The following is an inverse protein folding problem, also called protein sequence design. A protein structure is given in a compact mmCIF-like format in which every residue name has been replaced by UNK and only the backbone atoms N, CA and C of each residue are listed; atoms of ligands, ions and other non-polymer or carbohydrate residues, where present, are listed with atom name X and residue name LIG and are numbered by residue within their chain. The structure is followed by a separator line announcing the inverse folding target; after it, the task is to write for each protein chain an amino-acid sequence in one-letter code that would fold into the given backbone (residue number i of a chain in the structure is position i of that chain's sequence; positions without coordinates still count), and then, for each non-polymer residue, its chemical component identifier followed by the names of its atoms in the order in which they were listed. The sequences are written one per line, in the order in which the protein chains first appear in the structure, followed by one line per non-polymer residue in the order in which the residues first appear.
data_IF_937779218549
#
_entry.id   IF_937779218549
#
_cell.length_a   1.000
_cell.length_b   1.000
_cell.length_c   1.000
_cell.angle_alpha   90.00
_cell.angle_beta   90.00
_cell.angle_gamma   90.00
#
_symmetry.space_group_name_H-M   'P 1'
#
loop_
_entity.id
_entity.type
_entity.pdbx_description
1 polymer ?
#
# COMPACT_ATOMS: atom_id res chain seq x y z
N UNK A 1 4.80 63.95 24.08
CA UNK A 1 6.25 63.49 24.80
C UNK A 1 5.20 62.77 25.96
N UNK A 2 5.37 61.63 26.29
CA UNK A 2 4.57 60.90 27.57
C UNK A 2 3.27 60.50 27.64
N UNK A 3 2.07 59.50 27.17
CA UNK A 3 1.84 58.18 28.09
C UNK A 3 0.81 58.86 29.41
N UNK A 4 -0.02 58.42 29.02
CA UNK A 4 -1.03 57.29 30.15
C UNK A 4 -2.39 57.18 29.96
N UNK A 5 -2.75 55.98 29.36
CA UNK A 5 -3.76 54.99 29.83
C UNK A 5 -4.73 55.39 30.62
N UNK A 6 -6.30 55.32 29.81
CA UNK A 6 -7.65 55.28 30.24
C UNK A 6 -7.88 53.66 30.65
N UNK A 7 -8.26 53.48 31.64
CA UNK A 7 -9.63 52.22 31.80
C UNK A 7 -11.27 52.62 31.61
N UNK A 8 -11.83 51.72 30.97
CA UNK A 8 -12.81 51.93 30.74
C UNK A 8 -13.56 51.33 30.41
N UNK A 9 -14.28 50.05 31.30
CA UNK A 9 -15.16 48.60 31.57
C UNK A 9 -16.05 48.29 30.18
N UNK A 10 -16.01 46.93 29.89
CA UNK A 10 -17.34 46.65 29.43
C UNK A 10 -17.73 44.91 29.67
N UNK A 11 -18.86 45.52 30.24
CA UNK A 11 -20.02 44.38 30.62
C UNK A 11 -19.28 43.16 30.49
N UNK A 12 -20.07 42.33 31.32
CA UNK A 12 -20.20 41.00 31.78
C UNK A 12 -21.85 40.48 30.69
N UNK A 13 -22.10 39.81 29.58
CA UNK A 13 -22.91 39.17 29.27
C UNK A 13 -22.87 37.70 28.97
N UNK A 14 -22.73 36.85 29.96
CA UNK A 14 -22.85 35.30 29.39
C UNK A 14 -23.77 34.70 28.56
N UNK A 15 -23.05 34.79 27.31
CA UNK A 15 -23.62 33.82 26.11
C UNK A 15 -22.90 32.78 26.51
N UNK A 16 -23.36 31.02 26.53
CA UNK A 16 -22.55 29.98 26.26
C UNK A 16 -23.24 29.57 25.12
N UNK A 17 -21.91 29.95 24.42
CA UNK A 17 -21.22 29.57 22.87
C UNK A 17 -20.32 28.17 23.12
N UNK A 18 -21.40 27.26 23.12
CA UNK A 18 -20.69 25.78 22.38
C UNK A 18 -19.79 25.84 21.48
N UNK A 19 -18.32 26.42 22.41
CA UNK A 19 -16.83 25.87 21.05
C UNK A 19 -17.20 24.38 20.44
N UNK A 20 -17.09 24.41 19.13
CA UNK A 20 -16.81 23.12 18.61
C UNK A 20 -15.62 22.42 18.60
N UNK A 21 -15.46 21.55 19.31
CA UNK A 21 -14.27 19.87 18.87
C UNK A 21 -14.24 20.03 17.65
N UNK A 22 -13.66 21.10 17.28
CA UNK A 22 -12.41 20.51 16.21
C UNK A 22 -11.21 19.80 17.14
N UNK A 23 -10.74 19.10 17.28
CA UNK A 23 -9.12 18.28 17.58
C UNK A 23 -9.48 17.40 16.31
N UNK A 24 -9.15 17.76 15.32
CA UNK A 24 -8.46 16.75 14.49
C UNK A 24 -6.94 16.45 15.01
N UNK A 25 -7.13 15.49 15.45
CA UNK A 25 -4.92 14.97 15.72
C UNK A 25 -5.20 13.36 15.60
N UNK A 26 -5.58 13.12 14.32
CA UNK A 26 -5.65 11.32 14.30
C UNK A 26 -4.04 11.06 14.76
N UNK A 27 -4.24 10.33 15.37
CA UNK A 27 -2.98 9.87 15.48
C UNK A 27 -2.97 8.21 15.39
N UNK A 28 -2.18 8.06 14.36
CA UNK A 28 -1.70 6.90 13.07
C UNK A 28 -0.73 6.08 14.21
N UNK A 29 -0.83 5.31 15.27
CA UNK A 29 0.28 4.49 15.42
C UNK A 29 0.01 3.33 15.58
N UNK A 30 0.98 2.63 14.49
CA UNK A 30 0.66 1.18 14.52
C UNK A 30 0.89 0.28 15.48
N UNK A 31 0.66 -1.02 16.11
CA UNK A 31 1.17 -2.08 16.33
C UNK A 31 0.15 -3.18 16.70
N UNK A 32 -0.56 -4.08 16.07
CA UNK A 32 -1.17 -4.40 16.39
C UNK A 32 -0.83 -6.05 17.23
N UNK A 33 -0.58 -5.81 18.54
CA UNK A 33 -0.65 -7.22 19.09
C UNK A 33 -1.56 -7.59 20.19
N UNK A 34 -2.59 -8.67 20.13
CA UNK A 34 -3.23 -9.23 21.57
C UNK A 34 -3.89 -10.20 21.01
N UNK A 35 -3.64 -11.40 21.84
CA UNK A 35 -4.13 -13.07 21.30
C UNK A 35 -5.07 -13.63 21.55
N UNK A 36 -5.46 -14.68 20.97
CA UNK A 36 -6.04 -15.70 21.30
C UNK A 36 -5.82 -16.78 20.92
N UNK A 37 -6.44 -17.90 21.82
CA UNK A 37 -5.69 -19.27 22.07
C UNK A 37 -6.41 -20.22 21.33
N UNK A 38 -5.89 -21.52 20.40
CA UNK A 38 -6.21 -22.95 19.86
C UNK A 38 -6.34 -23.60 21.30
N UNK A 39 -7.03 -24.56 21.08
CA UNK A 39 -7.34 -25.99 21.85
C UNK A 39 -6.17 -26.90 22.39
N UNK A 40 -4.89 -26.33 22.32
CA UNK A 40 -3.53 -27.23 22.40
C UNK A 40 -2.80 -25.97 22.62
N UNK A 41 -3.42 -24.67 22.95
CA UNK A 41 -2.54 -23.73 23.76
C UNK A 41 -1.63 -23.08 22.70
N UNK A 42 -1.24 -23.12 21.77
CA UNK A 42 -0.36 -22.35 20.77
C UNK A 42 -1.07 -20.95 20.32
N UNK A 43 -0.31 -19.85 20.74
CA UNK A 43 -0.92 -18.43 20.12
C UNK A 43 -1.03 -18.38 19.24
N UNK A 44 -1.90 -17.88 17.90
CA UNK A 44 -1.19 -17.22 17.00
C UNK A 44 -1.77 -15.65 16.67
N UNK A 45 -0.57 -14.90 17.00
CA UNK A 45 -1.32 -13.35 16.62
C UNK A 45 -1.52 -13.22 14.99
N UNK A 46 -1.58 -12.17 14.95
CA UNK A 46 -2.83 -11.32 13.65
C UNK A 46 -1.51 -11.38 12.26
N UNK A 47 -0.05 -12.07 12.91
CA UNK A 47 1.34 -12.08 12.16
C UNK A 47 1.54 -13.37 11.56
N UNK A 48 0.39 -14.43 11.84
CA UNK A 48 0.60 -15.70 11.54
C UNK A 48 -0.20 -16.21 10.99
N UNK A 49 0.00 -16.05 9.48
CA UNK A 49 -0.18 -16.58 7.79
C UNK A 49 -0.74 -15.81 7.41
N UNK A 50 -0.22 -15.01 7.01
CA UNK A 50 -0.91 -14.39 5.60
C UNK A 50 -1.03 -15.44 4.27
N UNK A 51 -1.73 -15.51 3.59
CA UNK A 51 -2.71 -16.90 2.58
C UNK A 51 -3.09 -18.10 2.80
N UNK A 52 -4.02 -17.94 4.13
CA UNK A 52 -4.64 -19.15 4.20
C UNK A 52 -5.92 -18.58 5.26
N UNK A 53 -6.76 -17.86 4.77
CA UNK A 53 -7.68 -17.81 5.66
C UNK A 53 -9.38 -18.76 5.33
N UNK A 54 -8.51 -20.27 5.31
CA UNK A 54 -9.72 -21.25 5.39
C UNK A 54 -10.88 -20.65 6.13
N UNK A 55 -12.14 -20.71 5.72
CA UNK A 55 -12.80 -20.15 6.68
C UNK A 55 -13.33 -18.79 7.34
N UNK A 56 -12.39 -17.30 6.43
CA UNK A 56 -12.68 -16.32 6.61
C UNK A 56 -14.11 -15.86 5.87
N UNK A 57 -15.12 -14.85 6.46
CA UNK A 57 -16.22 -14.64 5.74
C UNK A 57 -16.83 -13.29 5.98
N UNK A 58 -17.50 -12.73 4.65
CA UNK A 58 -17.96 -11.16 4.41
C UNK A 58 -18.71 -11.07 5.51
N UNK A 59 -19.04 -9.86 5.87
CA UNK A 59 -20.08 -8.94 6.81
C UNK A 59 -20.09 -7.48 5.77
N UNK A 60 -21.59 -7.71 5.44
CA UNK A 60 -22.31 -6.21 5.09
C UNK A 60 -21.82 -4.99 5.95
N UNK A 61 -21.12 -4.36 5.14
CA UNK A 61 -21.25 -3.04 6.18
C UNK A 61 -22.45 -2.50 6.99
N UNK A 62 -23.50 -2.85 5.62
CA UNK A 62 -25.34 -2.12 5.92
C UNK A 62 -25.41 -3.20 7.32
N UNK A 63 -25.31 -4.15 7.57
CA UNK A 63 -25.42 -4.89 9.03
C UNK A 63 -25.08 -4.45 10.34
N UNK A 64 -23.57 -3.43 10.08
CA UNK A 64 -23.12 -2.65 11.43
C UNK A 64 -23.24 -1.38 11.53
N UNK A 65 -23.35 -0.66 12.60
CA UNK A 65 -23.55 0.87 12.62
C UNK A 65 -21.65 1.27 12.31
N UNK A 66 -21.53 2.42 12.14
CA UNK A 66 -19.62 3.19 11.92
C UNK A 66 -18.80 2.79 13.36
N UNK A 67 -19.94 3.01 14.61
CA UNK A 67 -19.45 2.53 15.73
C UNK A 67 -18.81 1.35 15.95
N UNK A 68 -19.88 0.44 15.34
CA UNK A 68 -19.21 -0.94 15.54
C UNK A 68 -18.44 -1.57 14.73
N UNK A 69 -18.27 -1.19 13.82
CA UNK A 69 -16.89 -0.82 13.25
C UNK A 69 -16.11 -0.65 13.04
N UNK A 70 -15.78 0.33 14.05
CA UNK A 70 -14.48 1.55 14.62
C UNK A 70 -14.29 0.69 16.03
N UNK A 71 -15.04 0.24 17.04
CA UNK A 71 -14.95 -0.45 17.72
C UNK A 71 -14.45 -2.08 17.32
N UNK A 72 -14.56 -2.53 16.72
CA UNK A 72 -14.06 -3.93 16.28
C UNK A 72 -12.45 -3.36 16.33
N UNK A 73 -11.85 -2.34 16.44
CA UNK A 73 -10.71 -2.12 15.50
C UNK A 73 -10.01 -3.11 15.16
N UNK A 74 -10.10 -2.99 13.91
CA UNK A 74 -10.00 -4.61 12.58
C UNK A 74 -8.68 -3.85 12.25
N UNK A 75 -8.35 -4.85 11.30
CA UNK A 75 -7.07 -4.42 10.80
C UNK A 75 -6.94 -4.90 9.17
N UNK A 76 -6.03 -4.39 8.43
CA UNK A 76 -5.95 -5.13 7.04
C UNK A 76 -5.18 -6.29 7.12
N UNK A 77 -5.56 -7.54 5.79
CA UNK A 77 -4.95 -8.74 5.84
C UNK A 77 -4.64 -8.89 4.41
N UNK A 78 -3.61 -9.46 4.17
CA UNK A 78 -3.72 -10.17 2.13
C UNK A 78 -3.81 -11.30 2.52
N UNK A 79 -5.05 -11.57 1.50
CA UNK A 79 -5.81 -13.12 1.83
C UNK A 79 -5.73 -13.42 0.34
N UNK A 80 -5.53 -14.94 0.32
CA UNK A 80 -5.47 -15.74 -0.95
C UNK A 80 -6.74 -16.77 -0.87
N UNK A 81 -8.02 -16.05 -1.06
CA UNK A 81 -9.07 -17.21 -0.91
C UNK A 81 -9.33 -18.10 -1.70
N UNK A 82 -8.67 -18.24 -3.11
CA UNK A 82 -9.08 -18.93 -3.85
C UNK A 82 -7.78 -20.02 -4.38
N UNK A 83 -6.75 -19.44 -3.88
CA UNK A 83 -5.18 -20.53 -3.69
C UNK A 83 -4.59 -20.02 -4.92
N UNK A 84 -4.90 -19.28 -6.04
CA UNK A 84 -4.40 -19.01 -7.08
C UNK A 84 -2.80 -18.42 -7.05
N UNK A 85 -2.63 -17.97 -5.83
CA UNK A 85 -1.19 -17.44 -5.60
C UNK A 85 -1.21 -15.86 -5.78
N UNK A 86 -2.12 -14.93 -5.59
CA UNK A 86 -2.66 -13.56 -6.50
C UNK A 86 -3.42 -13.67 -5.06
N UNK A 87 -2.68 -12.63 -3.80
CA UNK A 87 -3.49 -12.35 -2.68
C UNK A 87 -4.32 -10.93 -2.80
N UNK A 88 -5.42 -10.77 -2.28
CA UNK A 88 -6.47 -9.42 -2.22
C UNK A 88 -6.28 -8.76 -0.77
N UNK A 89 -6.64 -7.54 -0.84
CA UNK A 89 -6.65 -6.91 0.61
C UNK A 89 -7.45 -6.75 1.21
N UNK A 90 -8.13 -7.73 2.20
CA UNK A 90 -9.00 -7.48 3.32
C UNK A 90 -9.31 -6.28 4.86
N UNK A 91 -10.31 -6.12 4.70
CA UNK A 91 -10.73 -5.53 6.27
C UNK A 91 -10.93 -6.36 7.24
N UNK A 92 -9.98 -7.11 7.84
CA UNK A 92 -10.59 -7.87 9.32
C UNK A 92 -10.97 -6.99 10.28
N UNK A 93 -12.56 -7.39 10.38
CA UNK A 93 -13.23 -6.77 11.92
C UNK A 93 -13.14 -7.65 12.52
N UNK A 94 -12.81 -8.76 12.73
CA UNK A 94 -12.45 -10.18 13.78
C UNK A 94 -12.20 -11.50 13.39
N UNK A 95 -11.39 -11.87 13.73
CA UNK A 95 -10.24 -13.43 13.14
C UNK A 95 -10.54 -13.85 12.17
N UNK A 96 -12.31 -14.04 11.56
CA UNK A 96 -12.83 -14.83 10.71
C UNK A 96 -13.75 -13.92 10.27
N UNK A 97 -13.80 -12.75 10.28
CA UNK A 97 -14.25 -12.01 9.07
C UNK A 97 -13.82 -10.33 8.80
N UNK A 98 -14.39 -10.32 7.18
CA UNK A 98 -13.84 -9.72 6.84
C UNK A 98 -15.18 -8.44 6.45
N UNK A 99 -14.59 -7.55 6.22
CA UNK A 99 -15.58 -6.19 5.80
C UNK A 99 -15.99 -6.35 4.22
N UNK A 100 -17.41 -6.44 3.95
CA UNK A 100 -18.28 -6.46 2.49
C UNK A 100 -18.50 -5.12 2.30
N UNK A 101 -18.75 -4.49 1.09
CA UNK A 101 -19.74 -3.55 0.39
C UNK A 101 -19.79 -1.91 1.21
N UNK A 102 -18.91 -1.49 1.49
CA UNK A 102 -18.28 -0.62 2.52
C UNK A 102 -17.25 0.26 2.77
N UNK A 103 -17.05 1.26 3.90
CA UNK A 103 -16.48 2.28 3.94
C UNK A 103 -15.34 1.51 5.48
N UNK A 104 -14.06 1.20 4.95
CA UNK A 104 -13.42 1.20 6.55
C UNK A 104 -13.45 2.19 7.30
N UNK A 105 -12.69 2.30 8.94
CA UNK A 105 -12.44 3.18 9.84
C UNK A 105 -11.60 4.23 9.28
N UNK A 106 -10.76 3.99 8.36
CA UNK A 106 -9.57 4.65 8.32
C UNK A 106 -9.92 5.05 6.54
N UNK A 107 -11.19 5.46 6.26
CA UNK A 107 -11.46 6.05 4.88
C UNK A 107 -11.34 4.95 3.71
N UNK A 108 -11.35 3.98 3.99
CA UNK A 108 -10.87 3.34 2.49
C UNK A 108 -12.28 2.36 1.94
N UNK A 109 -12.05 1.96 0.65
CA UNK A 109 -13.90 1.11 0.16
C UNK A 109 -13.37 -0.05 -0.07
N UNK A 110 -13.93 -0.83 0.43
CA UNK A 110 -14.34 -2.36 0.09
C UNK A 110 -15.47 -2.81 -0.74
N UNK A 111 -14.94 -3.40 -1.90
CA UNK A 111 -16.12 -3.81 -2.63
C UNK A 111 -17.23 -4.95 -1.86
N UNK A 112 -18.23 -5.08 -3.18
CA UNK A 112 -19.44 -6.62 -2.69
C UNK A 112 -18.58 -8.14 -2.21
N UNK A 113 -17.24 -7.84 -2.92
CA UNK A 113 -16.17 -9.35 -2.47
C UNK A 113 -15.38 -8.61 -1.34
N UNK A 114 -15.53 -7.76 -0.52
CA UNK A 114 -14.34 -7.33 0.63
C UNK A 114 -13.43 -7.17 0.13
N UNK A 115 -12.87 -6.98 -1.39
CA UNK A 115 -11.92 -6.30 -1.35
C UNK A 115 -11.27 -4.95 -1.64
N UNK A 116 -10.21 -4.38 -0.73
CA UNK A 116 -10.23 -3.43 -1.06
C UNK A 116 -9.40 -2.93 -2.27
N UNK A 117 -10.52 -1.23 -2.78
CA UNK A 117 -10.48 -0.79 -4.28
C UNK A 117 -9.99 0.46 -3.88
N UNK A 118 -9.00 0.85 -4.89
CA UNK A 118 -8.38 1.91 -4.75
C UNK A 118 -8.37 2.60 -6.27
N UNK A 119 -9.64 3.90 -6.62
CA UNK A 119 -10.19 4.13 -7.95
C UNK A 119 -10.85 3.51 -8.60
N UNK A 120 -11.28 2.10 -8.31
CA UNK A 120 -11.90 0.63 -8.83
C UNK A 120 -11.24 0.22 -8.66
N UNK A 121 -10.09 0.00 -8.76
CA UNK A 121 -9.20 -1.46 -8.93
C UNK A 121 -8.98 -2.00 -7.24
N UNK A 122 -9.08 -3.18 -7.58
CA UNK A 122 -8.79 -4.40 -6.40
C UNK A 122 -6.96 -4.27 -6.55
N UNK A 123 -6.79 -4.60 -5.32
CA UNK A 123 -5.31 -4.57 -4.98
C UNK A 123 -4.63 -5.86 -4.61
N UNK A 124 -3.67 -5.82 -5.26
CA UNK A 124 -3.39 -7.35 -5.56
C UNK A 124 -2.24 -7.72 -5.26
N UNK A 125 -1.56 -8.76 -4.44
CA UNK A 125 0.15 -8.94 -3.90
C UNK A 125 0.33 -10.64 -4.37
N UNK A 126 1.38 -10.85 -4.02
CA UNK A 126 1.98 -12.32 -3.73
C UNK A 126 1.45 -12.51 -3.46
N UNK A 127 0.67 -14.06 -3.05
CA UNK A 127 0.07 -14.60 -1.89
C UNK A 127 1.28 -15.00 -1.06
N UNK A 128 1.38 -15.71 0.37
CA UNK A 128 2.27 -16.11 0.99
C UNK A 128 2.54 -17.78 0.78
N UNK A 129 1.21 -18.67 -0.06
CA UNK A 129 1.79 -19.49 0.00
C UNK A 129 2.87 -19.89 -1.63
N UNK A 130 4.18 -19.96 -0.95
CA UNK A 130 4.84 -19.96 -2.30
C UNK A 130 4.82 -21.45 -3.46
N UNK A 131 4.14 -21.90 -2.91
CA UNK A 131 3.42 -23.12 -4.36
C UNK A 131 2.07 -22.60 -4.97
N UNK A 132 1.22 -22.35 -4.43
CA UNK A 132 0.52 -21.01 -4.95
C UNK A 132 1.58 -20.44 -5.87
N UNK A 133 1.52 -19.55 -5.14
CA UNK A 133 2.66 -18.15 -6.27
C UNK A 133 3.55 -18.65 -7.15
N UNK A 134 4.55 -19.64 -7.24
CA UNK A 134 5.08 -20.77 -8.21
C UNK A 134 3.78 -21.31 -9.43
N UNK A 135 2.68 -21.32 -8.65
CA UNK A 135 2.40 -22.07 -9.76
C UNK A 135 1.36 -20.93 -10.79
N UNK A 136 1.33 -19.75 -10.17
CA UNK A 136 0.89 -17.84 -10.62
C UNK A 136 1.49 -18.05 -11.40
N UNK A 137 2.87 -17.87 -11.24
CA UNK A 137 4.55 -17.63 -12.27
C UNK A 137 4.14 -18.68 -13.84
N UNK A 138 3.88 -20.02 -13.56
CA UNK A 138 3.73 -20.62 -14.47
C UNK A 138 2.61 -20.28 -15.25
N UNK A 139 1.42 -19.82 -14.77
CA UNK A 139 0.03 -19.76 -15.28
C UNK A 139 0.33 -18.71 -16.09
N UNK A 140 0.78 -17.34 -15.60
CA UNK A 140 1.11 -16.11 -16.32
C UNK A 140 1.83 -16.25 -17.36
N UNK A 141 3.06 -16.84 -17.40
CA UNK A 141 4.08 -17.30 -18.51
C UNK A 141 3.31 -17.89 -19.70
N UNK A 142 2.27 -19.01 -19.52
CA UNK A 142 1.25 -19.58 -20.24
C UNK A 142 0.32 -18.88 -21.06
N UNK A 143 -0.76 -17.93 -20.08
CA UNK A 143 -1.61 -17.19 -20.35
C UNK A 143 -1.00 -15.87 -21.16
N UNK A 144 0.19 -14.84 -20.59
CA UNK A 144 0.02 -13.78 -21.20
C UNK A 144 1.38 -14.12 -22.23
N UNK A 145 2.20 -15.15 -22.21
CA UNK A 145 3.27 -15.52 -23.44
C UNK A 145 4.41 -14.14 -23.50
N UNK A 146 4.09 -13.76 -24.70
CA UNK A 146 5.19 -12.41 -25.03
C UNK A 146 4.48 -11.05 -25.06
N UNK A 147 3.47 -11.16 -23.75
CA UNK A 147 2.59 -9.69 -23.81
C UNK A 147 3.23 -9.29 -22.38
N UNK A 148 3.29 -8.08 -22.62
CA UNK A 148 3.53 -6.98 -21.00
C UNK A 148 2.13 -6.87 -19.82
N UNK A 149 1.00 -7.32 -20.77
CA UNK A 149 -0.17 -7.57 -19.88
C UNK A 149 0.14 -8.35 -18.58
N UNK A 150 -0.53 -7.77 -17.22
CA UNK A 150 -0.56 -8.41 -16.53
C UNK A 150 -0.13 -7.99 -15.56
N UNK A 151 -0.16 -8.38 -13.74
CA UNK A 151 -0.02 -8.32 -12.37
C UNK A 151 1.68 -9.12 -12.16
N UNK A 152 2.38 -7.69 -12.03
CA UNK A 152 3.95 -8.72 -11.20
C UNK A 152 4.11 -7.71 -9.97
N UNK A 153 4.29 -8.69 -8.93
CA UNK A 153 4.24 -8.05 -7.76
C UNK A 153 5.70 -9.10 -6.73
N UNK A 154 6.70 -8.28 -6.06
CA UNK A 154 7.70 -8.92 -5.38
C UNK A 154 7.87 -7.93 -4.24
N UNK A 155 9.58 -8.44 -3.57
CA UNK A 155 9.91 -7.43 -2.77
C UNK A 155 11.12 -6.41 -3.48
N UNK A 156 11.47 -5.42 -3.64
CA UNK A 156 12.33 -4.17 -4.32
C UNK A 156 13.41 -3.82 -2.53
N UNK A 157 14.00 -3.82 -2.82
CA UNK A 157 15.15 -3.21 -1.71
C UNK A 157 15.58 -1.41 -2.35
N UNK A 158 15.04 -0.59 -1.84
CA UNK A 158 14.97 0.42 -1.85
C UNK A 158 15.75 1.55 -0.84
N UNK A 159 16.32 3.11 -0.86
CA UNK A 159 17.15 3.71 -0.38
C UNK A 159 16.22 4.73 0.17
N UNK A 160 15.78 4.93 1.38
CA UNK A 160 14.87 6.29 1.87
C UNK A 160 15.92 7.39 2.88
N UNK A 161 15.24 8.23 2.89
CA UNK A 161 16.16 9.46 4.14
C UNK A 161 15.35 9.57 4.64
N UNK A 162 15.55 9.19 6.19
CA UNK A 162 15.00 9.01 7.12
C UNK A 162 15.34 10.54 8.29
N UNK A 163 14.42 10.75 8.92
CA UNK A 163 14.61 11.55 9.89
C UNK A 163 15.21 11.44 10.70
N UNK A 164 16.93 11.24 11.59
CA UNK A 164 17.41 10.88 12.28
C UNK A 164 17.15 11.89 13.41
N UNK A 165 16.64 12.97 13.81
CA UNK A 165 16.72 13.98 14.65
C UNK A 165 16.89 14.85 14.47
N UNK A 166 17.02 16.23 15.34
CA UNK A 166 17.24 17.38 15.63
C UNK A 166 18.86 17.84 15.32
N UNK A 167 19.38 18.80 15.35
CA UNK A 167 20.84 18.80 15.63
C UNK A 167 20.06 20.95 16.24
N UNK A 168 20.97 21.48 17.21
CA UNK A 168 20.86 22.80 17.57
C UNK A 168 22.08 23.19 16.17
N UNK A 169 21.41 24.55 15.67
CA UNK A 169 22.64 25.41 15.20
C UNK A 169 22.51 26.93 15.72
N UNK A 170 23.37 27.44 15.39
CA UNK A 170 23.32 29.05 15.83
C UNK A 170 22.00 29.82 15.55
N UNK A 171 21.24 29.39 14.83
CA UNK A 171 20.38 30.20 14.23
C UNK A 171 18.64 29.37 14.64
N UNK A 172 19.01 28.38 15.18
CA UNK A 172 17.80 27.47 15.51
C UNK A 172 18.15 25.78 15.79
N UNK A 173 17.80 25.01 14.75
CA UNK A 173 17.36 23.53 14.96
C UNK A 173 16.79 22.89 13.63
N UNK A 174 17.98 21.89 12.63
CA UNK A 174 18.22 21.42 11.72
C UNK A 174 17.87 20.08 11.78
N UNK A 175 17.18 19.02 10.69
CA UNK A 175 16.69 17.92 10.91
C UNK A 175 18.22 17.08 10.36
N UNK A 176 18.53 16.25 10.93
CA UNK A 176 19.57 15.32 10.27
C UNK A 176 18.50 14.16 9.92
N UNK A 177 19.17 13.57 8.94
CA UNK A 177 18.77 12.53 7.77
C UNK A 177 19.74 11.71 7.73
N UNK A 178 19.14 10.45 8.11
CA UNK A 178 20.16 9.05 7.41
C UNK A 178 19.27 8.54 6.22
N UNK A 179 20.09 8.07 5.81
CA UNK A 179 20.04 7.31 4.55
C UNK A 179 19.90 5.65 5.14
N UNK A 180 18.52 4.95 4.92
CA UNK A 180 18.25 3.53 5.00
C UNK A 180 17.99 2.88 4.20
N UNK A 181 18.52 1.55 4.04
CA UNK A 181 17.86 0.66 3.02
C UNK A 181 16.52 0.21 3.71
N UNK A 182 15.70 -0.37 2.75
CA UNK A 182 14.32 0.00 3.27
C UNK A 182 13.90 -1.40 2.35
N UNK A 183 13.08 -2.47 2.77
CA UNK A 183 12.32 -3.38 1.59
C UNK A 183 10.99 -2.81 1.40
N UNK A 184 10.44 -2.99 0.60
CA UNK A 184 9.31 -2.28 -0.19
C UNK A 184 8.74 -3.46 -0.99
N UNK A 185 7.06 -3.86 -0.83
CA UNK A 185 6.34 -4.50 -1.99
C UNK A 185 5.78 -4.05 -2.52
N UNK A 186 6.27 -4.26 -3.74
CA UNK A 186 5.26 -3.43 -4.51
C UNK A 186 4.50 -4.39 -5.73
N UNK A 187 3.41 -4.26 -6.27
CA UNK A 187 2.20 -4.52 -7.22
C UNK A 187 2.13 -3.78 -7.81
N UNK A 188 2.51 -4.08 -9.38
CA UNK A 188 2.67 -3.32 -10.51
C UNK A 188 1.69 -4.02 -11.85
N UNK A 189 0.39 -3.38 -11.59
CA UNK A 189 -0.77 -3.94 -12.68
C UNK A 189 0.02 -3.43 -14.45
N UNK A 190 -0.39 -3.94 -15.33
CA UNK A 190 0.42 -3.58 -16.72
C UNK A 190 -0.77 -3.63 -17.53
N UNK A 191 -1.40 -2.87 -18.05
CA UNK A 191 -2.10 -3.28 -19.54
C UNK A 191 -1.47 -2.06 -20.54
N UNK A 192 -1.14 -3.24 -21.28
CA UNK A 192 -0.99 -3.21 -22.79
C UNK A 192 -1.70 -1.84 -23.97
N UNK A 193 -1.60 -1.01 -23.90
CA UNK A 193 -2.68 -0.29 -24.56
C UNK A 193 -2.20 -0.54 -26.41
N UNK A 194 -1.30 -0.11 -26.83
CA UNK A 194 -0.38 -0.48 -27.72
C UNK A 194 0.81 -1.04 -27.95
N UNK A 195 1.60 -1.11 -28.71
CA UNK A 195 2.95 -1.67 -29.27
C UNK A 195 3.55 -0.83 -28.76
N UNK A 196 3.73 0.29 -28.10
CA UNK A 196 4.58 1.22 -27.85
C UNK A 196 4.08 2.30 -26.86
N UNK A 197 2.47 1.85 -26.52
CA UNK A 197 2.07 2.43 -24.86
C UNK A 197 1.40 1.59 -23.87
N UNK A 198 1.77 1.51 -22.26
CA UNK A 198 1.42 0.76 -21.42
C UNK A 198 0.11 1.48 -20.54
N UNK A 199 -0.63 1.49 -19.98
CA UNK A 199 -1.07 1.63 -18.80
C UNK A 199 -0.45 1.25 -17.40
N UNK A 200 -0.35 1.93 -16.35
CA UNK A 200 0.61 1.59 -15.51
C UNK A 200 0.23 1.42 -14.35
N UNK A 201 -0.52 0.67 -13.30
CA UNK A 201 -0.95 0.95 -12.05
C UNK A 201 0.70 0.15 -10.76
N UNK A 202 0.92 0.83 -10.45
CA UNK A 202 1.46 1.17 -8.75
C UNK A 202 1.09 0.85 -8.17
N UNK A 203 0.80 0.11 -7.32
CA UNK A 203 -0.11 -0.43 -5.89
C UNK A 203 1.22 -0.64 -4.83
N UNK A 204 0.83 0.04 -3.68
CA UNK A 204 1.60 -0.89 -2.12
C UNK A 204 0.60 -1.00 -1.23
N UNK A 205 1.37 -1.03 0.29
CA UNK A 205 0.31 -1.05 1.45
C UNK A 205 -0.62 0.70 1.57
N UNK A 206 0.10 1.51 1.03
CA UNK A 206 -0.92 2.99 1.06
C UNK A 206 -2.03 3.50 -0.01
N UNK A 207 -1.29 2.38 -1.04
CA UNK A 207 -2.59 2.83 -2.16
C UNK A 207 -1.90 2.81 -3.45
N UNK A 208 -2.75 2.66 -4.83
CA UNK A 208 -2.27 2.81 -6.04
C UNK A 208 -2.09 4.53 -7.19
N UNK A 209 -1.42 4.48 -7.95
CA UNK A 209 -1.22 5.53 -8.69
C UNK A 209 -1.13 4.74 -10.13
N UNK A 210 -1.57 5.24 -11.08
CA UNK A 210 -1.79 4.94 -12.56
C UNK A 210 -0.76 6.20 -13.29
N UNK A 211 -0.07 5.58 -14.06
CA UNK A 211 0.39 6.49 -14.81
C UNK A 211 0.38 5.63 -16.67
N UNK A 212 0.40 6.83 -17.97
CA UNK A 212 1.09 5.77 -19.05
C UNK A 212 2.48 6.17 -19.50
N UNK A 213 2.89 5.22 -19.79
CA UNK A 213 4.63 5.03 -20.42
C UNK A 213 4.53 4.62 -21.97
N UNK A 214 5.45 4.99 -22.67
CA UNK A 214 5.93 4.73 -23.64
C UNK A 214 7.05 4.31 -24.05
N UNK A 215 7.05 3.23 -24.99
CA UNK A 215 8.28 2.67 -25.54
C UNK A 215 9.69 3.47 -25.76
N UNK A 216 10.63 2.87 -25.33
CA UNK A 216 11.61 4.00 -24.99
C UNK A 216 12.97 3.07 -26.22
N UNK A 217 13.07 1.82 -25.80
CA UNK A 217 14.07 0.76 -26.57
C UNK A 217 14.38 -0.78 -25.91
N UNK A 218 16.10 -0.65 -26.09
CA UNK A 218 16.41 -1.69 -25.21
C UNK A 218 17.31 -0.66 -24.12
N UNK A 219 17.43 -1.38 -23.03
CA UNK A 219 19.00 -0.83 -22.12
C UNK A 219 19.81 -1.46 -22.85
N UNK A 220 20.95 -0.33 -22.73
CA UNK A 220 22.14 -1.00 -23.60
C UNK A 220 23.18 -1.18 -22.48
N UNK A 221 22.97 -0.64 -21.42
CA UNK A 221 23.74 -1.63 -20.01
C UNK A 221 23.09 -2.86 -19.69
N UNK A 222 22.17 -3.27 -19.52
CA UNK A 222 21.55 -4.25 -19.49
C UNK A 222 20.83 -5.48 -20.73
N UNK A 223 21.49 -6.39 -20.93
CA UNK A 223 21.06 -7.10 -22.10
C UNK A 223 19.93 -7.49 -21.93
N UNK A 224 19.11 -7.77 -22.71
CA UNK A 224 17.97 -8.58 -22.43
C UNK A 224 16.57 -7.40 -21.95
N UNK A 225 16.62 -5.94 -21.65
CA UNK A 225 16.11 -5.32 -20.80
C UNK A 225 15.42 -4.58 -22.01
N UNK A 226 14.38 -4.36 -21.37
CA UNK A 226 13.42 -3.42 -22.43
C UNK A 226 12.88 -2.15 -21.61
N UNK A 227 13.44 -0.95 -21.86
CA UNK A 227 12.88 0.42 -21.38
C UNK A 227 11.60 1.34 -21.84
N UNK A 228 10.70 1.59 -20.78
CA UNK A 228 9.82 2.25 -21.19
C UNK A 228 9.42 3.86 -20.30
N UNK A 229 9.15 4.70 -20.94
CA UNK A 229 9.52 5.68 -20.07
C UNK A 229 8.17 6.33 -19.60
N UNK A 230 7.96 6.89 -18.80
CA UNK A 230 6.19 7.62 -17.96
C UNK A 230 6.32 8.87 -18.89
N UNK A 231 5.20 8.66 -19.53
CA UNK A 231 4.84 9.94 -20.69
C UNK A 231 4.71 11.37 -19.62
N UNK A 232 4.21 11.18 -17.88
CA UNK A 232 4.62 12.23 -17.37
C UNK A 232 5.10 11.92 -15.71
N UNK A 233 6.22 12.35 -15.81
CA UNK A 233 7.05 12.41 -14.56
C UNK A 233 8.57 12.99 -15.09
N UNK A 234 9.50 12.36 -13.97
CA UNK A 234 11.06 11.90 -13.94
C UNK A 234 11.51 10.89 -15.13
N UNK A 235 12.18 10.86 -15.35
CA UNK A 235 13.18 10.27 -16.03
C UNK A 235 13.74 8.88 -15.35
N UNK A 236 14.02 9.15 -13.56
CA UNK A 236 14.09 7.94 -12.69
C UNK A 236 13.18 7.17 -12.87
N UNK A 237 11.62 6.97 -13.64
CA UNK A 237 10.69 6.46 -13.26
C UNK A 237 10.43 5.21 -14.24
N UNK A 238 11.83 5.24 -14.99
CA UNK A 238 11.75 3.85 -16.07
C UNK A 238 11.47 2.64 -15.59
N UNK A 239 10.22 2.25 -16.27
CA UNK A 239 9.53 0.78 -15.82
C UNK A 239 10.74 -0.11 -16.97
N UNK A 240 11.55 -0.77 -16.26
CA UNK A 240 12.56 -2.03 -16.90
C UNK A 240 11.82 -3.49 -16.54
N UNK A 241 11.83 -3.90 -17.87
CA UNK A 241 10.75 -5.23 -18.25
C UNK A 241 12.38 -6.01 -18.74
N UNK A 242 12.21 -7.66 -17.95
CA UNK A 242 13.43 -8.40 -18.65
C UNK A 242 12.74 -9.70 -18.93
N UNK A 243 12.86 -9.25 -20.19
CA UNK A 243 11.74 -10.25 -20.85
C UNK A 243 10.33 -9.80 -21.42
N UNK A 244 9.09 -10.77 -20.65
CA UNK A 244 7.62 -10.10 -20.42
C UNK A 244 7.68 -10.86 -19.10
N UNK A 245 8.15 -11.48 -18.39
CA UNK A 245 7.38 -12.15 -17.25
C UNK A 245 7.83 -11.58 -16.09
N UNK A 246 9.19 -10.21 -16.05
CA UNK A 246 9.45 -9.32 -15.07
C UNK A 246 10.11 -8.57 -15.03
N UNK A 247 9.63 -7.51 -13.94
CA UNK A 247 10.27 -5.96 -13.92
C UNK A 247 11.70 -5.92 -13.30
N UNK A 248 12.40 -5.54 -12.93
CA UNK A 248 14.05 -5.17 -12.79
C UNK A 248 13.96 -3.65 -12.07
N UNK A 249 14.50 -3.99 -10.81
CA UNK A 249 15.00 -2.41 -10.12
C UNK A 249 16.40 -2.74 -10.08
N UNK A 250 17.00 -1.79 -11.08
CA UNK A 250 18.72 -1.58 -10.23
C UNK A 250 18.91 -0.39 -9.10
N UNK A 251 19.79 -0.35 -8.67
CA UNK A 251 20.78 0.53 -7.77
C UNK A 251 21.08 1.52 -8.48
N UNK A 252 21.99 2.76 -8.49
CA UNK A 252 22.60 3.73 -8.88
C UNK A 252 23.69 2.81 -9.42
N UNK A 253 24.45 1.90 -8.83
CA UNK A 253 25.87 1.12 -9.07
C UNK A 253 25.67 0.28 -10.03
N UNK A 254 24.24 -0.05 -10.47
CA UNK A 254 24.22 -1.06 -11.90
C UNK A 254 23.23 -2.41 -11.08
N UNK A 255 23.71 -2.52 -9.63
CA UNK A 255 23.23 -3.86 -9.14
C UNK A 255 21.81 -3.91 -8.91
N UNK A 256 21.47 -5.48 -8.89
CA UNK A 256 19.86 -5.58 -8.85
C UNK A 256 19.44 -5.49 -7.53
N UNK A 257 18.78 -4.51 -7.47
CA UNK A 257 18.02 -4.21 -6.24
C UNK A 257 16.55 -4.43 -6.04
N UNK A 258 16.03 -5.37 -6.98
CA UNK A 258 14.75 -6.25 -6.75
C UNK A 258 14.28 -6.63 -8.21
N UNK A 259 13.43 -7.67 -8.08
CA UNK A 259 12.67 -8.06 -9.26
C UNK A 259 11.23 -8.33 -9.08
N UNK A 260 10.08 -7.98 -9.83
CA UNK A 260 8.96 -8.30 -9.79
C UNK A 260 8.35 -8.97 -10.35
N UNK A 261 7.66 -10.56 -10.30
CA UNK A 261 7.32 -11.31 -11.16
C UNK A 261 6.28 -11.53 -11.81
N UNK A 262 5.95 -11.55 -12.68
CA UNK A 262 4.32 -11.64 -13.20
C UNK A 262 3.63 -12.86 -12.88
N UNK A 263 2.50 -12.50 -11.89
CA UNK A 263 1.65 -13.49 -11.12
C UNK A 263 0.48 -13.85 -11.47
N UNK A 264 -0.20 -13.22 -12.57
CA UNK A 264 -1.39 -12.53 -13.23
C UNK A 264 -1.95 -12.11 -14.26
#
# INVERSE_FOLDING_TARGET
MNKRILQTALIITALVSVKPALTYAYTVAGRGVTPYYTSDGTAYTYDSQPGSSSGAYGIEASSMTLQEIENAKGSWAWIDPDCDGVAERYYMIRSNAYLTNGMTPDGKTVNSMGQWTVDGMVMHRMAYDQNAVAAAIQRAAMTHGDSFDGIYSGLITTTEIRNAGKVATKTGTKDVTKTVTVQKYLTVTVIQKSVTELSVTISDDEGATTSDYEYEGLNTFHSGVTMWKPQKGKNSDYLLFYGYNSIVYYDYDGILAGQLMKIG
#
